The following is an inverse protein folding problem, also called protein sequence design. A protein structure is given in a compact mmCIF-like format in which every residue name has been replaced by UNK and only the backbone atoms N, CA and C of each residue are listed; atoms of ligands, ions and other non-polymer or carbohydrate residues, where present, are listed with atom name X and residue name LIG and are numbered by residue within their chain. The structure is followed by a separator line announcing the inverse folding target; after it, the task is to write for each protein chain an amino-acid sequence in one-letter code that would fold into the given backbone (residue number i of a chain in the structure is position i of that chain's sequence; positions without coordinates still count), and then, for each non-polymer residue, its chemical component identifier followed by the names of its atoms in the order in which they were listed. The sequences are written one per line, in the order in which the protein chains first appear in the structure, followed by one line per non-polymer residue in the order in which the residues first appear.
data_IF_805231802310
#
_entry.id   IF_805231802310
#
_cell.length_a   1.000
_cell.length_b   1.000
_cell.length_c   1.000
_cell.angle_alpha   90.00
_cell.angle_beta   90.00
_cell.angle_gamma   90.00
#
_symmetry.space_group_name_H-M   'P 1'
#
loop_
_entity.id
_entity.type
_entity.pdbx_description
1 polymer ?
#
# COMPACT_ATOMS: atom_id res chain seq x y z
N UNK A 1 19.04 48.50 -13.87
CA UNK A 1 18.92 47.05 -14.72
C UNK A 1 19.09 46.11 -13.67
N UNK A 2 20.06 46.18 -12.87
CA UNK A 2 19.93 44.75 -11.68
C UNK A 2 18.98 44.62 -10.75
N UNK A 3 17.61 45.70 -11.02
CA UNK A 3 16.57 45.42 -10.32
C UNK A 3 15.50 44.60 -11.40
N UNK A 4 15.46 44.93 -12.05
CA UNK A 4 14.91 44.51 -13.46
C UNK A 4 15.27 42.55 -13.57
N UNK A 5 16.48 42.54 -13.55
CA UNK A 5 17.60 41.67 -13.57
C UNK A 5 16.51 40.27 -12.41
N UNK A 6 16.35 41.29 -11.10
CA UNK A 6 15.79 40.29 -9.82
C UNK A 6 14.69 39.78 -10.50
N UNK A 7 13.67 40.45 -10.21
CA UNK A 7 12.12 40.84 -10.96
C UNK A 7 12.14 40.03 -12.17
N UNK A 8 13.14 39.65 -13.19
CA UNK A 8 13.06 38.44 -14.14
C UNK A 8 13.34 37.14 -13.43
N UNK A 9 14.26 37.73 -12.52
CA UNK A 9 14.79 35.95 -12.15
C UNK A 9 13.66 35.36 -11.32
N UNK A 10 13.06 35.85 -10.42
CA UNK A 10 11.57 36.12 -9.19
C UNK A 10 10.36 35.12 -10.38
N UNK A 11 10.27 36.07 -11.49
CA UNK A 11 9.48 35.70 -12.61
C UNK A 11 9.57 34.48 -13.29
N UNK A 12 10.85 34.19 -13.25
CA UNK A 12 11.70 32.53 -14.01
C UNK A 12 11.23 31.63 -13.09
N UNK A 13 11.37 31.78 -12.01
CA UNK A 13 10.89 30.66 -10.99
C UNK A 13 9.22 30.77 -10.57
N UNK A 14 8.30 31.34 -11.25
CA UNK A 14 6.77 30.90 -10.84
C UNK A 14 5.76 30.72 -12.49
N UNK A 15 6.40 30.65 -13.74
CA UNK A 15 5.65 30.42 -14.23
C UNK A 15 5.63 29.01 -14.83
N UNK A 16 5.44 27.81 -15.09
CA UNK A 16 4.62 26.54 -15.45
C UNK A 16 5.40 26.13 -16.97
N UNK A 17 6.55 25.99 -16.99
CA UNK A 17 7.31 25.43 -18.29
C UNK A 17 6.62 24.19 -18.85
N UNK A 18 5.39 24.44 -18.98
CA UNK A 18 4.78 23.13 -20.03
C UNK A 18 5.57 22.45 -20.85
N UNK A 19 6.27 21.22 -19.22
CA UNK A 19 6.76 19.49 -20.18
C UNK A 19 7.85 19.12 -19.62
N UNK A 20 8.53 20.00 -18.58
CA UNK A 20 9.85 19.80 -17.58
C UNK A 20 9.02 18.83 -15.91
N UNK A 21 9.03 17.95 -15.95
CA UNK A 21 8.76 16.96 -14.84
C UNK A 21 9.53 17.64 -13.52
N UNK A 22 9.21 17.90 -12.36
CA UNK A 22 10.47 18.34 -11.45
C UNK A 22 9.94 17.67 -10.07
N UNK A 23 10.36 16.68 -9.92
CA UNK A 23 10.18 15.81 -8.42
C UNK A 23 9.97 16.49 -7.44
N UNK A 24 8.65 16.25 -6.83
CA UNK A 24 8.04 17.25 -5.74
C UNK A 24 8.44 16.36 -4.47
N UNK A 25 9.30 17.28 -3.26
CA UNK A 25 9.45 16.67 -1.88
C UNK A 25 8.49 16.97 -0.85
N UNK A 26 8.68 16.64 -0.31
CA UNK A 26 7.41 16.07 0.95
C UNK A 26 8.67 17.60 1.94
N UNK A 27 7.98 18.09 2.87
CA UNK A 27 8.57 19.01 4.07
C UNK A 27 8.43 18.30 4.79
N UNK A 28 9.74 17.56 5.64
CA UNK A 28 9.63 16.76 6.50
C UNK A 28 10.14 17.68 7.92
N UNK A 29 10.88 18.81 7.97
CA UNK A 29 11.54 19.49 8.93
C UNK A 29 10.10 20.16 10.20
N UNK A 30 8.79 19.64 10.02
CA UNK A 30 7.91 19.87 11.41
C UNK A 30 7.66 18.20 11.75
N UNK A 31 8.32 17.22 10.94
CA UNK A 31 7.49 16.18 11.71
C UNK A 31 8.92 15.40 12.90
N UNK A 32 8.85 15.10 13.85
CA UNK A 32 9.60 14.73 15.17
C UNK A 32 8.86 13.14 15.28
N UNK A 33 9.74 11.88 15.52
CA UNK A 33 9.14 10.85 15.27
C UNK A 33 8.65 10.53 17.11
N UNK A 34 8.03 10.02 17.13
CA UNK A 34 7.63 9.51 19.08
C UNK A 34 8.69 8.59 19.28
N UNK A 35 9.17 8.26 20.40
CA UNK A 35 10.12 7.14 21.37
C UNK A 35 9.69 5.48 20.23
N UNK A 36 8.24 5.75 20.51
CA UNK A 36 8.03 4.13 19.72
C UNK A 36 8.10 3.96 18.58
N UNK A 37 8.09 4.87 17.53
CA UNK A 37 8.08 5.03 16.29
C UNK A 37 9.84 4.67 16.12
N UNK A 38 10.53 5.91 16.66
CA UNK A 38 11.75 5.72 16.37
C UNK A 38 12.73 4.06 17.17
N UNK A 39 11.77 3.37 17.81
CA UNK A 39 12.15 2.20 18.32
C UNK A 39 12.01 1.20 17.16
N UNK A 40 10.78 1.48 16.38
CA UNK A 40 10.36 0.71 15.42
C UNK A 40 11.28 1.16 14.33
N UNK A 41 12.00 2.36 14.08
CA UNK A 41 13.11 2.43 12.85
C UNK A 41 13.75 1.48 13.57
N UNK A 42 14.28 1.55 14.48
CA UNK A 42 15.84 0.59 14.63
C UNK A 42 15.57 -0.60 14.82
N UNK A 43 14.56 -1.24 15.38
CA UNK A 43 14.02 -2.61 14.87
C UNK A 43 14.21 -2.88 13.43
N UNK A 44 13.61 -2.04 12.84
CA UNK A 44 13.28 -2.05 11.05
C UNK A 44 15.10 -2.60 10.53
N UNK A 45 15.51 -1.45 10.82
CA UNK A 45 16.89 -1.32 10.47
C UNK A 45 17.67 -2.51 10.35
N UNK A 46 17.53 -2.65 11.71
CA UNK A 46 18.39 -4.00 12.13
C UNK A 46 17.57 -5.34 11.43
N UNK A 47 16.49 -5.71 10.66
CA UNK A 47 15.91 -6.58 10.26
C UNK A 47 16.26 -6.33 8.46
N UNK A 48 16.04 -5.19 8.25
CA UNK A 48 16.24 -4.46 6.77
C UNK A 48 18.07 -5.48 6.53
N UNK A 49 18.82 -4.83 7.50
CA UNK A 49 20.40 -5.00 7.27
C UNK A 49 20.44 -6.95 7.19
N UNK A 50 20.01 -7.71 8.47
CA UNK A 50 19.70 -8.98 8.76
C UNK A 50 19.39 -9.73 7.21
N UNK A 51 18.20 -8.90 6.21
CA UNK A 51 17.72 -9.55 5.15
C UNK A 51 18.88 -9.62 4.30
N UNK A 52 19.54 -8.40 4.11
CA UNK A 52 20.68 -8.21 2.94
C UNK A 52 21.71 -9.05 3.50
N UNK A 53 22.18 -9.34 4.72
CA UNK A 53 23.01 -10.01 4.86
C UNK A 53 23.23 -11.62 4.60
N UNK A 54 21.88 -12.25 5.24
CA UNK A 54 20.99 -13.84 5.14
C UNK A 54 21.22 -13.73 3.03
N UNK A 55 20.80 -13.11 2.62
CA UNK A 55 21.04 -13.39 1.18
C UNK A 55 22.60 -13.22 0.57
N UNK A 56 23.56 -12.87 1.65
CA UNK A 56 24.76 -12.61 1.31
C UNK A 56 25.55 -13.58 1.38
N UNK A 57 25.50 -14.09 2.61
CA UNK A 57 25.55 -15.55 2.99
C UNK A 57 25.07 -16.52 2.35
N UNK A 58 24.15 -16.82 2.12
CA UNK A 58 23.38 -18.03 1.19
C UNK A 58 23.91 -18.06 -0.10
N UNK A 59 24.67 -16.87 -0.48
CA UNK A 59 25.71 -16.46 -1.95
C UNK A 59 26.46 -16.77 -1.69
N UNK A 60 27.29 -17.58 -0.34
CA UNK A 60 28.75 -17.71 -0.21
C UNK A 60 29.36 -16.38 0.04
N UNK A 61 29.31 -15.13 0.74
CA UNK A 61 29.51 -14.16 0.96
C UNK A 61 29.90 -14.53 2.39
N UNK A 62 31.58 -13.93 3.04
CA UNK A 62 32.22 -14.05 3.75
C UNK A 62 32.20 -13.02 4.43
N UNK A 63 32.40 -12.73 5.80
CA UNK A 63 33.18 -11.05 6.37
C UNK A 63 34.45 -11.03 6.01
N UNK A 64 34.79 -9.51 5.46
CA UNK A 64 36.20 -9.25 5.39
C UNK A 64 36.47 -8.08 5.66
N UNK A 65 37.43 -7.33 5.83
CA UNK A 65 37.59 -6.02 6.23
C UNK A 65 37.70 -5.13 5.23
N UNK A 66 37.86 -5.68 3.87
CA UNK A 66 37.85 -4.71 2.51
C UNK A 66 36.43 -5.90 1.70
N UNK A 67 35.27 -4.86 0.36
CA UNK A 67 35.01 -5.41 -0.05
C UNK A 67 35.50 -6.45 -1.32
N UNK A 68 35.22 -7.21 -1.50
CA UNK A 68 36.06 -7.98 -3.15
C UNK A 68 34.67 -8.42 -3.73
N UNK A 69 34.64 -8.43 -4.72
CA UNK A 69 34.08 -9.83 -5.12
C UNK A 69 34.22 -11.27 -5.88
N UNK A 70 36.05 -11.10 -5.73
CA UNK A 70 36.65 -12.18 -6.26
C UNK A 70 36.68 -12.84 -5.28
N UNK A 71 36.92 -12.67 -4.03
CA UNK A 71 36.92 -13.31 -2.66
C UNK A 71 35.70 -13.38 -1.97
N UNK A 72 34.50 -12.93 -2.52
CA UNK A 72 33.17 -12.75 -2.29
C UNK A 72 32.92 -12.48 -0.57
N UNK A 73 33.86 -11.21 -0.21
CA UNK A 73 33.64 -10.45 1.06
C UNK A 73 33.40 -9.53 1.00
N UNK A 74 32.51 -9.10 2.03
CA UNK A 74 31.75 -7.83 2.53
C UNK A 74 32.05 -7.21 4.00
N UNK A 75 32.78 -5.88 4.48
CA UNK A 75 32.62 -5.70 5.47
C UNK A 75 31.75 -5.68 6.55
N UNK A 76 30.18 -5.51 5.83
CA UNK A 76 29.49 -5.28 6.47
C UNK A 76 28.02 -6.62 7.28
N UNK A 77 29.12 -7.61 7.03
CA UNK A 77 28.59 -8.96 7.13
C UNK A 77 28.90 -9.31 9.07
N UNK A 78 28.52 -8.20 9.37
CA UNK A 78 28.76 -8.41 11.04
C UNK A 78 27.44 -7.92 11.71
N UNK A 79 26.77 -8.10 12.91
CA UNK A 79 25.80 -7.78 13.79
C UNK A 79 25.50 -6.40 13.57
N UNK A 80 24.49 -5.72 13.14
CA UNK A 80 23.75 -4.67 13.15
C UNK A 80 24.34 -3.52 14.27
N UNK A 81 24.94 -4.12 15.12
CA UNK A 81 25.39 -3.20 16.10
C UNK A 81 26.38 -2.94 16.41
N UNK A 82 27.63 -3.52 15.86
CA UNK A 82 29.24 -3.60 15.64
C UNK A 82 28.80 -2.50 14.06
N UNK A 83 28.29 -1.91 13.11
CA UNK A 83 28.16 -1.25 12.17
C UNK A 83 28.27 -0.16 12.52
N UNK A 84 28.82 0.72 11.82
CA UNK A 84 29.76 2.31 11.56
C UNK A 84 27.95 2.98 11.96
N UNK A 85 27.74 4.17 12.98
CA UNK A 85 26.81 4.31 13.04
C UNK A 85 26.43 5.47 11.76
N UNK A 86 27.19 5.90 10.95
CA UNK A 86 26.89 6.11 9.50
C UNK A 86 26.04 4.87 8.50
N UNK A 87 26.66 4.12 8.48
CA UNK A 87 26.16 2.56 7.94
C UNK A 87 24.94 2.42 8.63
N UNK A 88 24.14 2.59 10.18
CA UNK A 88 23.11 2.24 10.74
C UNK A 88 22.34 3.26 10.42
N UNK A 89 22.50 4.57 10.53
CA UNK A 89 21.81 5.72 9.50
C UNK A 89 21.51 5.36 8.36
N UNK A 90 21.84 4.92 7.65
CA UNK A 90 21.36 4.93 6.06
C UNK A 90 20.14 3.88 6.27
N UNK A 91 20.26 2.58 6.85
CA UNK A 91 18.95 1.55 7.00
C UNK A 91 17.91 2.73 7.77
N UNK A 92 18.18 3.04 9.08
CA UNK A 92 17.51 3.76 9.63
C UNK A 92 16.41 4.49 9.09
N UNK A 93 17.33 5.64 8.08
CA UNK A 93 16.69 6.73 7.26
C UNK A 93 15.94 5.60 6.31
N UNK A 94 15.85 4.93 5.79
CA UNK A 94 14.82 3.91 4.90
C UNK A 94 13.31 3.95 5.48
N UNK A 95 13.06 3.46 7.12
CA UNK A 95 12.07 3.47 7.59
C UNK A 95 11.55 4.68 7.69
N UNK A 96 12.19 5.43 8.58
CA UNK A 96 12.18 6.71 8.83
C UNK A 96 11.35 7.56 8.14
N UNK A 97 11.99 8.17 6.70
CA UNK A 97 11.61 8.46 5.27
C UNK A 97 9.86 8.15 5.25
N UNK A 98 9.84 6.65 5.38
CA UNK A 98 8.38 6.61 5.12
C UNK A 98 7.35 6.90 6.11
N UNK A 99 7.92 6.58 7.21
CA UNK A 99 7.25 6.78 8.39
C UNK A 99 6.73 8.24 8.71
N UNK A 100 7.96 9.19 8.03
CA UNK A 100 7.73 10.96 8.28
C UNK A 100 6.76 11.50 7.27
N UNK A 101 7.00 10.13 6.05
CA UNK A 101 5.88 10.84 4.98
C UNK A 101 4.65 10.35 5.58
N UNK A 102 4.38 9.18 5.88
CA UNK A 102 2.63 9.20 6.19
C UNK A 102 2.34 9.66 7.50
N UNK A 103 3.34 10.36 8.15
CA UNK A 103 2.46 11.17 9.00
C UNK A 103 2.14 12.76 8.12
N UNK A 104 2.95 13.28 7.40
CA UNK A 104 2.71 14.30 6.93
C UNK A 104 1.58 13.97 6.05
N UNK A 105 1.15 12.93 5.51
CA UNK A 105 -0.18 12.83 5.04
C UNK A 105 -0.96 12.54 6.02
N UNK A 106 -1.08 12.39 7.35
CA UNK A 106 -2.23 12.58 7.85
C UNK A 106 -2.59 11.02 8.26
N UNK A 107 -1.72 10.13 8.37
CA UNK A 107 -1.61 8.67 8.76
C UNK A 107 -1.32 8.92 10.16
N UNK A 108 -1.98 7.90 11.18
CA UNK A 108 -1.39 7.23 12.63
C UNK A 108 -1.43 6.51 12.27
N UNK A 109 -0.37 5.70 13.60
CA UNK A 109 -0.28 4.34 14.29
C UNK A 109 -0.52 3.97 15.54
N UNK A 110 -1.31 2.84 15.31
CA UNK A 110 -1.91 2.76 16.68
C UNK A 110 -1.50 1.12 17.07
N UNK A 111 -0.81 0.69 18.30
CA UNK A 111 -0.76 -0.45 18.47
C UNK A 111 -2.34 -1.14 18.17
N UNK A 112 -3.04 -1.89 17.97
CA UNK A 112 -3.98 -2.53 18.47
C UNK A 112 -3.95 -4.39 18.56
N UNK A 113 -2.95 -5.25 17.75
CA UNK A 113 -2.50 -6.40 18.51
C UNK A 113 -1.58 -6.70 19.17
N UNK A 114 -2.02 -6.22 20.56
CA UNK A 114 -0.92 -6.71 21.63
C UNK A 114 -0.17 -7.87 21.56
N UNK A 115 -1.23 -9.08 21.33
CA UNK A 115 -0.20 -10.53 21.42
C UNK A 115 0.61 -10.43 20.02
N UNK A 116 0.29 -9.79 18.83
CA UNK A 116 1.58 -9.99 17.74
C UNK A 116 2.28 -8.75 18.04
N UNK A 117 2.85 -7.96 18.61
CA UNK A 117 3.85 -7.35 18.85
C UNK A 117 4.54 -8.03 20.12
N UNK A 118 4.16 -8.73 21.22
CA UNK A 118 4.57 -9.51 22.03
C UNK A 118 5.23 -10.97 21.37
N UNK A 119 4.41 -11.61 20.86
CA UNK A 119 5.13 -12.56 19.85
C UNK A 119 6.17 -12.32 18.90
N UNK A 120 6.03 -10.84 18.15
CA UNK A 120 7.32 -9.93 17.46
C UNK A 120 8.32 -10.13 18.24
N UNK A 121 8.31 -9.37 19.79
CA UNK A 121 9.34 -9.25 20.34
C UNK A 121 9.96 -10.21 20.81
N UNK A 122 9.29 -11.63 20.92
CA UNK A 122 9.18 -12.61 21.61
C UNK A 122 10.08 -13.36 20.66
N UNK A 123 9.69 -13.69 19.48
CA UNK A 123 10.32 -13.90 18.26
C UNK A 123 11.70 -13.40 17.61
N UNK A 124 12.39 -12.19 18.08
CA UNK A 124 13.70 -11.82 18.21
C UNK A 124 14.59 -12.21 18.28
N UNK A 125 15.43 -13.31 17.45
CA UNK A 125 16.41 -13.81 17.77
C UNK A 125 17.94 -12.61 17.88
N UNK A 126 18.63 -13.01 18.40
CA UNK A 126 20.05 -12.27 18.27
C UNK A 126 20.89 -12.71 16.53
N UNK A 127 21.19 -11.85 15.90
CA UNK A 127 22.18 -12.29 14.60
C UNK A 127 23.83 -12.80 15.17
N UNK A 128 23.91 -12.87 16.53
CA UNK A 128 25.25 -13.20 17.08
C UNK A 128 25.72 -12.24 17.59
N UNK A 129 26.71 -12.39 18.35
CA UNK A 129 27.91 -10.99 19.09
C UNK A 129 29.48 -10.25 18.41
N UNK A 130 29.81 -11.37 17.11
CA UNK A 130 30.41 -11.27 16.65
C UNK A 130 30.67 -11.82 15.00
N UNK A 131 31.62 -11.15 14.39
CA UNK A 131 31.47 -12.32 12.81
C UNK A 131 31.56 -12.96 13.05
N UNK A 132 32.47 -14.29 13.79
CA UNK A 132 32.29 -15.25 13.77
C UNK A 132 31.12 -16.01 13.57
N UNK A 133 29.99 -15.63 15.07
CA UNK A 133 29.51 -16.16 14.82
C UNK A 133 27.52 -15.49 14.33
N UNK A 134 28.23 -14.90 13.82
CA UNK A 134 26.98 -13.81 12.64
C UNK A 134 26.16 -14.70 11.94
N UNK A 135 25.01 -14.67 12.46
CA UNK A 135 23.83 -15.32 11.50
C UNK A 135 22.59 -14.84 11.89
N UNK A 136 22.27 -13.57 10.29
CA UNK A 136 21.33 -13.86 10.65
C UNK A 136 19.93 -14.02 10.31
N UNK A 137 18.72 -13.71 11.17
CA UNK A 137 17.45 -14.49 10.81
C UNK A 137 16.66 -13.14 11.15
N UNK A 138 16.52 -12.53 10.22
CA UNK A 138 15.32 -11.62 9.49
C UNK A 138 13.82 -12.18 9.72
N UNK A 139 12.87 -11.46 9.98
CA UNK A 139 11.65 -11.56 10.23
C UNK A 139 10.95 -11.89 8.64
N UNK A 140 10.54 -13.28 8.85
CA UNK A 140 9.84 -13.75 7.15
C UNK A 140 8.62 -12.62 7.35
N UNK A 141 8.52 -11.68 6.36
CA UNK A 141 7.22 -11.32 6.01
C UNK A 141 6.84 -11.97 4.45
N UNK A 142 6.76 -13.01 3.89
CA UNK A 142 6.92 -13.26 2.44
C UNK A 142 5.53 -13.84 2.58
N UNK A 143 4.71 -14.59 3.50
CA UNK A 143 3.64 -15.05 4.13
C UNK A 143 2.72 -13.92 4.29
N UNK A 144 2.92 -12.68 5.23
CA UNK A 144 1.77 -11.67 5.22
C UNK A 144 1.49 -11.09 4.18
N UNK A 145 -0.01 -10.30 4.31
CA UNK A 145 -0.62 -10.01 2.66
C UNK A 145 -1.11 -8.48 3.74
N UNK A 146 -1.28 -7.52 3.34
CA UNK A 146 -1.70 -5.94 3.09
C UNK A 146 -2.80 -5.67 2.79
N UNK A 147 -3.93 -5.21 3.60
CA UNK A 147 -5.24 -5.04 2.90
C UNK A 147 -4.97 -3.42 1.52
N UNK A 148 -6.09 -3.61 0.69
CA UNK A 148 -6.31 -2.89 -0.43
C UNK A 148 -5.81 -1.59 0.10
N UNK A 149 -6.27 -0.70 1.31
CA UNK A 149 -6.16 0.45 1.14
C UNK A 149 -4.41 0.59 1.40
N UNK A 150 -3.84 -0.22 2.77
CA UNK A 150 -2.59 -0.08 2.69
C UNK A 150 -1.53 -0.58 1.46
N UNK A 151 -2.26 -1.37 0.85
CA UNK A 151 -1.60 -1.21 -0.64
C UNK A 151 -1.28 -0.01 -1.40
N UNK A 152 -2.63 0.73 -1.27
CA UNK A 152 -1.93 2.09 -1.83
C UNK A 152 -1.62 2.95 -1.88
N UNK A 153 -1.13 3.00 0.01
CA UNK A 153 -0.34 3.58 0.68
C UNK A 153 1.04 3.40 0.41
N UNK A 154 1.57 2.06 0.34
CA UNK A 154 2.78 1.64 -0.43
C UNK A 154 2.77 1.85 -1.51
N UNK A 155 2.05 2.06 -2.77
CA UNK A 155 2.65 3.16 -3.85
C UNK A 155 2.68 4.26 -3.59
N UNK A 156 1.90 4.98 -3.07
CA UNK A 156 2.04 6.33 -2.72
C UNK A 156 3.98 6.53 -1.87
N UNK A 157 4.14 5.46 -1.52
CA UNK A 157 5.30 5.61 -0.67
C UNK A 157 6.29 5.39 -1.43
N UNK A 158 6.16 4.57 -2.34
CA UNK A 158 7.03 3.96 -3.26
C UNK A 158 7.42 5.22 -4.12
N UNK A 159 6.28 5.30 -4.44
CA UNK A 159 6.23 7.22 -5.52
C UNK A 159 7.61 8.21 -4.61
N UNK A 160 6.67 8.65 -3.50
CA UNK A 160 7.61 9.65 -2.98
C UNK A 160 9.40 8.95 -2.66
N UNK A 161 9.30 7.81 -2.62
CA UNK A 161 10.79 7.42 -2.52
C UNK A 161 11.59 7.83 -3.79
N UNK A 162 10.85 7.75 -5.28
CA UNK A 162 11.68 7.82 -6.36
C UNK A 162 11.20 9.18 -6.33
N UNK A 163 10.58 9.71 -6.49
CA UNK A 163 10.80 11.65 -6.18
C UNK A 163 12.03 12.11 -5.25
N UNK A 164 12.44 11.18 -3.67
CA UNK A 164 13.16 11.80 -3.62
C UNK A 164 14.24 11.52 -4.50
N UNK A 165 14.73 10.23 -4.64
CA UNK A 165 15.58 9.72 -5.27
C UNK A 165 16.10 10.99 -6.74
N UNK A 166 14.88 10.78 -7.54
CA UNK A 166 15.10 12.28 -8.52
C UNK A 166 15.35 13.31 -8.51
N UNK A 167 15.21 13.87 -7.19
CA UNK A 167 15.48 15.36 -6.58
C UNK A 167 16.90 14.82 -6.48
N UNK A 168 17.32 14.49 -5.52
CA UNK A 168 19.30 13.94 -5.41
C UNK A 168 19.84 13.71 -6.71
N UNK A 169 19.14 13.43 -7.42
CA UNK A 169 19.93 13.31 -9.22
C UNK A 169 19.86 14.52 -9.86
N UNK A 170 19.05 15.37 -9.82
CA UNK A 170 18.56 16.84 -10.14
C UNK A 170 19.65 17.57 -9.56
N UNK A 171 19.57 17.71 -8.34
CA UNK A 171 20.76 18.49 -7.66
C UNK A 171 22.33 17.98 -7.78
N UNK A 172 21.99 16.69 -7.57
CA UNK A 172 23.63 16.31 -8.25
C UNK A 172 24.27 16.37 -9.50
N UNK A 173 22.88 16.96 -10.55
CA UNK A 173 23.56 16.78 -12.06
C UNK A 173 23.63 18.57 -12.22
N UNK A 174 23.30 19.50 -11.38
CA UNK A 174 23.37 20.77 -11.05
C UNK A 174 24.57 20.97 -10.60
N UNK A 175 24.95 20.81 -9.62
CA UNK A 175 26.38 20.71 -8.93
C UNK A 175 27.47 20.15 -10.03
N UNK A 176 27.46 18.83 -10.39
CA UNK A 176 28.38 18.21 -11.08
C UNK A 176 28.17 17.71 -12.46
N UNK A 177 27.49 18.68 -13.14
CA UNK A 177 27.42 18.56 -14.73
C UNK A 177 28.39 17.73 -15.72
N UNK A 178 29.54 17.61 -15.25
CA UNK A 178 30.74 17.34 -15.88
C UNK A 178 30.94 15.65 -15.62
N UNK A 179 30.46 14.97 -14.53
CA UNK A 179 30.55 13.87 -13.84
C UNK A 179 30.07 13.05 -14.61
N UNK A 180 28.16 13.36 -14.92
CA UNK A 180 27.47 12.43 -15.36
C UNK A 180 26.85 13.30 -17.32
N UNK A 181 27.86 12.37 -18.18
CA UNK A 181 27.47 12.97 -18.92
C UNK A 181 26.46 12.27 -20.22
N UNK A 182 25.14 11.68 -19.14
CA UNK A 182 23.99 11.77 -19.36
C UNK A 182 22.90 11.40 -18.70
N UNK A 183 21.46 12.02 -18.64
CA UNK A 183 20.18 11.81 -17.88
C UNK A 183 20.12 10.44 -17.54
N UNK A 184 19.60 9.63 -16.52
CA UNK A 184 19.25 8.52 -15.86
C UNK A 184 18.25 7.98 -16.82
N UNK A 185 17.39 7.07 -17.54
CA UNK A 185 16.54 6.96 -18.36
C UNK A 185 15.55 6.99 -17.01
N UNK A 186 15.36 6.77 -15.78
CA UNK A 186 14.67 6.34 -14.74
C UNK A 186 13.97 7.74 -14.51
N UNK A 187 14.63 9.28 -14.77
CA UNK A 187 14.42 10.65 -14.58
C UNK A 187 13.17 10.93 -15.31
N UNK A 188 11.85 10.16 -14.42
CA UNK A 188 10.12 10.63 -15.86
C UNK A 188 9.48 10.37 -14.13
N UNK A 189 8.24 11.37 -14.34
CA UNK A 189 7.05 10.40 -13.34
C UNK A 189 7.04 9.65 -13.06
N UNK A 190 6.41 8.89 -11.85
CA UNK A 190 6.44 7.87 -11.52
C UNK A 190 5.46 6.81 -12.03
N UNK A 191 4.54 7.50 -12.98
CA UNK A 191 3.61 6.71 -13.85
C UNK A 191 3.95 6.42 -14.75
N UNK A 192 5.08 6.64 -15.40
CA UNK A 192 5.10 6.42 -16.89
C UNK A 192 6.86 5.79 -16.65
N UNK A 193 7.23 4.89 -15.47
CA UNK A 193 7.92 3.83 -14.90
C UNK A 193 7.25 2.75 -15.80
N UNK A 194 8.08 1.54 -15.66
CA UNK A 194 7.51 0.32 -16.06
C UNK A 194 7.51 -0.47 -14.68
N UNK A 195 6.90 -1.76 -14.85
CA UNK A 195 7.17 -2.30 -13.66
C UNK A 195 7.84 -2.98 -12.92
N UNK A 196 8.79 -2.76 -13.83
CA UNK A 196 10.68 -3.41 -13.59
C UNK A 196 11.35 -2.43 -12.82
N UNK A 197 10.86 -1.03 -13.19
CA UNK A 197 11.53 -0.14 -12.65
C UNK A 197 11.35 0.60 -11.07
N UNK A 198 9.82 0.16 -11.03
CA UNK A 198 8.73 0.50 -9.57
C UNK A 198 9.20 -0.57 -8.68
N UNK A 199 9.45 -1.87 -9.21
CA UNK A 199 9.18 -3.39 -8.26
C UNK A 199 10.33 -2.97 -7.14
N UNK A 200 11.54 -2.27 -7.23
CA UNK A 200 12.47 -2.24 -5.98
C UNK A 200 11.53 -1.19 -4.60
N UNK A 201 11.25 -0.13 -5.14
CA UNK A 201 10.57 0.39 -4.22
C UNK A 201 9.14 0.10 -3.97
N UNK A 202 8.44 -0.12 -4.15
CA UNK A 202 7.18 -0.60 -4.72
C UNK A 202 7.41 -2.09 -3.45
N UNK A 203 8.49 -3.16 -3.34
CA UNK A 203 9.18 -3.90 -2.68
C UNK A 203 9.16 -3.09 -1.11
N UNK A 204 10.35 -2.20 -1.30
CA UNK A 204 10.48 -1.35 -0.16
C UNK A 204 9.60 -1.11 0.66
N UNK A 205 8.46 -0.17 0.42
CA UNK A 205 7.30 0.26 0.93
C UNK A 205 7.05 -0.16 1.87
N UNK A 206 6.48 -1.81 0.55
CA UNK A 206 5.51 -2.97 1.33
C UNK A 206 5.95 -3.72 2.44
N UNK A 207 7.40 -3.81 2.56
CA UNK A 207 8.14 -4.54 3.71
C UNK A 207 7.90 -3.83 4.81
N UNK A 208 8.43 -2.14 4.69
CA UNK A 208 7.94 -1.27 5.70
C UNK A 208 6.92 -1.20 6.37
N UNK A 209 5.28 -1.61 5.91
CA UNK A 209 4.38 -1.66 6.66
C UNK A 209 4.19 -2.87 6.80
N UNK A 210 4.03 -4.20 6.11
CA UNK A 210 4.21 -5.46 6.56
C UNK A 210 4.95 -5.67 7.95
N UNK A 211 5.95 -5.05 7.55
CA UNK A 211 6.91 -5.27 9.38
C UNK A 211 5.91 -4.19 10.60
N UNK A 212 5.58 -3.38 10.35
CA UNK A 212 4.22 -3.01 11.03
C UNK A 212 3.06 -3.90 11.54
N UNK A 213 2.75 -3.92 10.35
CA UNK A 213 1.39 -5.25 10.83
C UNK A 213 1.42 -6.23 11.80
N UNK A 214 3.15 -6.75 11.56
CA UNK A 214 3.93 -8.10 12.15
C UNK A 214 4.02 -7.36 13.90
N UNK A 215 4.46 -6.45 14.00
CA UNK A 215 4.69 -5.99 14.94
C UNK A 215 3.02 -5.30 16.05
N UNK A 216 2.14 -6.06 15.18
CA UNK A 216 0.60 -5.47 15.70
C UNK A 216 0.01 -3.74 15.59
N UNK A 217 1.03 -3.16 14.82
CA UNK A 217 0.36 -1.73 14.39
C UNK A 217 -0.72 -2.14 13.20
N UNK A 218 -1.55 -0.70 13.48
CA UNK A 218 -2.41 -0.54 12.34
C UNK A 218 -2.10 0.68 11.97
N UNK A 219 -2.42 1.17 10.49
CA UNK A 219 -1.99 2.26 10.13
C UNK A 219 -3.15 2.88 9.42
N UNK A 220 -3.99 3.78 9.68
CA UNK A 220 -4.97 4.54 9.35
C UNK A 220 -5.04 6.06 9.34
N UNK A 221 -5.75 6.56 8.22
CA UNK A 221 -6.01 7.75 8.05
C UNK A 221 -6.61 9.51 9.18
N UNK A 222 -6.02 10.15 9.47
CA UNK A 222 -6.88 10.83 10.46
C UNK A 222 -8.17 11.14 10.12
N UNK A 223 -8.47 11.31 8.92
CA UNK A 223 -10.14 11.46 8.47
C UNK A 223 -10.68 10.37 8.68
N UNK A 224 -10.19 8.80 9.29
CA UNK A 224 -10.64 7.70 9.64
C UNK A 224 -11.14 7.50 11.51
N UNK A 225 -10.41 8.63 12.20
CA UNK A 225 -11.11 8.69 13.50
C UNK A 225 -11.53 9.94 13.97
N UNK A 226 -11.91 10.70 13.29
CA UNK A 226 -13.13 11.71 13.23
C UNK A 226 -14.28 11.08 13.20
N UNK A 227 -14.44 10.27 12.37
CA UNK A 227 -15.39 9.28 12.18
C UNK A 227 -15.76 8.23 13.13
N UNK A 228 -14.77 8.20 14.01
CA UNK A 228 -15.03 6.52 14.84
C UNK A 228 -15.54 7.85 16.35
N UNK A 229 -15.15 8.50 16.69
CA UNK A 229 -15.55 9.55 17.53
C UNK A 229 -17.39 10.03 17.49
N UNK A 230 -17.17 9.54 16.66
CA UNK A 230 -18.65 10.92 15.75
C UNK A 230 -19.66 9.67 15.83
N UNK A 231 -19.92 8.56 16.14
CA UNK A 231 -20.88 7.44 16.98
C UNK A 231 -21.49 7.96 17.90
N UNK A 232 -20.78 8.65 19.13
CA UNK A 232 -20.75 8.19 20.42
C UNK A 232 -21.90 9.84 20.78
N UNK A 233 -21.45 10.80 20.37
CA UNK A 233 -22.18 12.36 19.85
C UNK A 233 -23.10 12.53 19.54
N UNK A 234 -23.56 11.74 18.43
CA UNK A 234 -24.61 12.33 17.19
C UNK A 234 -26.15 12.03 18.03
N UNK A 235 -26.19 11.54 19.03
CA UNK A 235 -27.59 11.58 19.81
C UNK A 235 -28.09 13.17 20.33
N UNK A 236 -27.23 13.62 20.67
CA UNK A 236 -27.93 15.40 20.71
C UNK A 236 -27.84 16.46 19.69
N UNK A 237 -29.02 17.19 19.40
CA UNK A 237 -29.19 18.21 18.42
C UNK A 237 -29.25 18.25 17.28
N UNK A 238 -30.59 18.28 16.90
CA UNK A 238 -31.33 19.03 15.65
C UNK A 238 -30.95 19.15 14.52
N UNK A 239 -31.15 18.54 13.60
CA UNK A 239 -32.03 19.44 13.00
C UNK A 239 -31.70 20.83 11.40
N UNK A 240 -31.44 20.09 9.79
CA UNK A 240 -31.32 21.33 9.39
C UNK A 240 -30.66 20.80 8.36
N UNK A 241 -31.41 20.80 7.13
CA UNK A 241 -30.59 21.43 5.46
C UNK A 241 -29.24 21.43 4.64
N UNK A 242 -28.89 20.58 4.31
CA UNK A 242 -28.25 21.02 2.84
C UNK A 242 -26.97 21.54 2.90
N UNK A 243 -26.21 20.60 1.98
CA UNK A 243 -25.20 21.03 1.14
C UNK A 243 -24.66 20.08 -0.04
N UNK A 244 -24.99 19.95 -1.07
CA UNK A 244 -24.27 18.39 -2.25
C UNK A 244 -22.95 19.24 -2.35
N UNK A 245 -22.20 18.53 -2.31
CA UNK A 245 -20.74 18.35 -3.07
C UNK A 245 -20.41 16.50 -3.27
N UNK A 246 -20.45 16.82 -4.54
CA UNK A 246 -19.78 15.44 -5.25
C UNK A 246 -18.37 15.20 -4.81
N UNK A 247 -18.05 14.14 -4.44
CA UNK A 247 -16.68 13.82 -4.05
C UNK A 247 -16.99 12.27 -4.18
N UNK A 248 -16.00 11.30 -5.17
CA UNK A 248 -16.52 9.84 -5.34
C UNK A 248 -15.19 9.30 -4.51
N UNK A 249 -15.49 8.43 -3.37
CA UNK A 249 -14.74 7.66 -2.39
C UNK A 249 -14.45 7.82 -0.99
N UNK A 250 -15.53 8.52 -0.54
CA UNK A 250 -15.24 8.04 1.42
C UNK A 250 -16.90 8.66 1.74
N UNK A 251 -17.58 7.86 1.91
CA UNK A 251 -18.22 7.59 2.96
C UNK A 251 -19.41 6.49 3.09
N UNK A 252 -18.77 5.17 3.17
CA UNK A 252 -19.76 3.90 3.13
C UNK A 252 -20.33 3.56 4.20
N UNK A 253 -21.66 3.68 3.99
CA UNK A 253 -22.99 3.81 4.92
C UNK A 253 -22.39 2.64 5.83
N UNK A 254 -23.06 2.65 7.14
CA UNK A 254 -22.79 1.43 8.06
C UNK A 254 -23.57 -0.08 7.24
N UNK A 255 -24.51 -0.42 6.61
CA UNK A 255 -24.98 -0.73 5.77
C UNK A 255 -23.95 -1.74 4.86
N UNK A 256 -22.85 -0.51 4.53
CA UNK A 256 -22.28 -1.01 3.39
C UNK A 256 -21.03 -1.77 3.98
N UNK A 257 -20.56 -1.90 4.80
CA UNK A 257 -19.66 -2.94 5.66
C UNK A 257 -20.40 -4.19 6.48
N UNK A 258 -21.53 -4.37 5.72
CA UNK A 258 -21.89 -5.45 6.34
C UNK A 258 -21.89 -6.61 5.76
N UNK A 259 -21.57 -7.73 6.34
CA UNK A 259 -21.19 -8.98 4.94
C UNK A 259 -22.46 -9.31 3.83
N UNK A 260 -23.83 -9.22 4.25
CA UNK A 260 -24.73 -9.50 3.60
C UNK A 260 -24.56 -8.31 2.10
N UNK A 261 -24.00 -7.14 2.55
CA UNK A 261 -24.17 -6.08 1.34
C UNK A 261 -22.70 -6.06 0.85
N UNK A 262 -21.73 -6.41 1.03
CA UNK A 262 -21.10 -6.77 -0.06
C UNK A 262 -20.77 -7.97 -0.84
N UNK A 263 -21.57 -9.29 -0.14
CA UNK A 263 -21.79 -10.51 -1.07
C UNK A 263 -23.26 -10.09 -2.02
N UNK A 264 -23.80 -8.89 -1.70
CA UNK A 264 -24.76 -8.60 -2.97
C UNK A 264 -24.42 -8.08 -3.86
N UNK A 265 -23.25 -7.28 -3.14
CA UNK A 265 -22.17 -6.32 -4.59
C UNK A 265 -21.65 -7.33 -5.19
N UNK A 266 -20.89 -7.91 -5.02
CA UNK A 266 -20.12 -9.11 -5.64
C UNK A 266 -21.42 -10.12 -6.53
N UNK A 267 -22.17 -10.78 -5.73
CA UNK A 267 -23.21 -10.82 -6.96
C UNK A 267 -23.95 -9.97 -8.12
N UNK A 268 -24.11 -8.91 -7.72
CA UNK A 268 -24.87 -8.40 -8.84
C UNK A 268 -23.66 -8.26 -9.94
N UNK A 269 -22.31 -7.59 -9.65
CA UNK A 269 -21.30 -7.91 -10.54
C UNK A 269 -21.09 -8.93 -11.28
N UNK A 270 -21.00 -9.95 -10.49
CA UNK A 270 -20.92 -11.15 -11.29
C UNK A 270 -22.25 -11.67 -12.25
N UNK A 271 -23.27 -11.45 -11.80
CA UNK A 271 -24.73 -10.85 -13.01
C UNK A 271 -24.23 -10.10 -13.75
N UNK A 272 -24.11 -9.02 -13.58
CA UNK A 272 -23.76 -7.91 -15.04
C UNK A 272 -23.01 -8.83 -16.10
N UNK A 273 -21.50 -9.10 -15.25
CA UNK A 273 -20.79 -9.52 -16.62
C UNK A 273 -20.76 -10.79 -17.26
N UNK A 274 -22.16 -11.50 -16.45
CA UNK A 274 -22.65 -12.61 -17.06
C UNK A 274 -23.63 -12.33 -17.94
N UNK A 275 -24.56 -11.65 -17.85
CA UNK A 275 -25.22 -10.82 -19.00
C UNK A 275 -24.45 -9.87 -20.11
N UNK A 276 -23.95 -9.52 -19.65
CA UNK A 276 -22.83 -8.83 -21.36
C UNK A 276 -22.52 -9.91 -21.95
N UNK A 277 -21.42 -11.28 -21.25
CA UNK A 277 -21.23 -12.12 -22.19
C UNK A 277 -22.22 -13.18 -22.38
N UNK A 278 -23.74 -13.18 -22.18
CA UNK A 278 -24.87 -13.94 -22.82
C UNK A 278 -25.37 -13.08 -23.85
N UNK A 279 -24.30 -13.04 -25.11
CA UNK A 279 -25.13 -12.94 -26.73
C UNK A 279 -25.89 -14.17 -26.98
N UNK A 280 -27.22 -13.48 -27.80
CA UNK A 280 -28.05 -14.36 -28.29
C UNK A 280 -27.36 -15.45 -28.98
N UNK A 281 -27.82 -16.91 -29.06
CA UNK A 281 -27.51 -17.85 -30.32
C UNK A 281 -28.31 -17.30 -31.73
N UNK A 282 -27.30 -16.65 -32.20
CA UNK A 282 -27.36 -16.59 -33.46
C UNK A 282 -27.41 -17.97 -34.15
N UNK A 283 -28.64 -18.67 -35.21
CA UNK A 283 -28.62 -19.85 -35.82
C UNK A 283 -27.56 -19.36 -36.79
N UNK A 284 -26.97 -20.87 -37.23
CA UNK A 284 -25.58 -20.89 -38.35
C UNK A 284 -26.39 -20.52 -39.80
N UNK A 285 -26.00 -19.48 -40.53
CA UNK A 285 -26.27 -19.34 -41.79
C UNK A 285 -26.09 -20.68 -42.17
N UNK A 286 -27.04 -21.29 -43.09
CA UNK A 286 -27.35 -22.30 -43.92
C UNK A 286 -25.76 -23.24 -44.52
N UNK A 287 -24.69 -22.19 -44.73
CA UNK A 287 -23.68 -23.13 -45.72
C UNK A 287 -22.13 -22.92 -44.70
N UNK A 288 -22.47 -23.12 -43.16
CA UNK A 288 -20.80 -22.99 -43.09
C UNK A 288 -20.51 -24.71 -42.52
N UNK A 289 -19.49 -24.75 -43.19
CA UNK A 289 -19.46 -26.38 -42.54
C UNK A 289 -18.29 -26.41 -41.46
N UNK A 290 -17.93 -25.26 -40.46
CA UNK A 290 -17.85 -25.39 -39.01
C UNK A 290 -19.09 -25.22 -38.19
N UNK A 291 -19.25 -25.94 -37.28
CA UNK A 291 -20.20 -25.76 -36.11
C UNK A 291 -19.64 -24.75 -35.33
N UNK A 292 -19.79 -23.32 -35.64
CA UNK A 292 -19.31 -22.20 -34.77
C UNK A 292 -20.86 -21.88 -33.84
N UNK A 293 -21.02 -23.03 -33.38
CA UNK A 293 -21.64 -23.10 -31.93
C UNK A 293 -20.63 -21.92 -31.03
N UNK A 294 -20.95 -20.89 -30.50
CA UNK A 294 -20.17 -19.95 -29.75
C UNK A 294 -20.90 -20.56 -28.18
N UNK A 295 -19.81 -21.86 -27.76
CA UNK A 295 -19.62 -22.43 -26.64
C UNK A 295 -19.51 -20.74 -25.49
N UNK A 296 -20.59 -21.06 -24.43
CA UNK A 296 -20.62 -20.33 -23.42
C UNK A 296 -19.35 -19.98 -22.92
N UNK A 297 -19.30 -18.26 -22.49
CA UNK A 297 -18.00 -18.45 -21.89
C UNK A 297 -17.58 -18.80 -20.63
N UNK A 298 -16.50 -18.92 -19.94
CA UNK A 298 -15.84 -19.34 -18.66
C UNK A 298 -16.71 -18.92 -17.77
N UNK A 299 -16.72 -17.53 -17.68
CA UNK A 299 -17.89 -16.83 -16.84
C UNK A 299 -19.39 -17.00 -16.67
N UNK A 300 -19.95 -17.40 -17.69
CA UNK A 300 -21.31 -17.45 -17.63
C UNK A 300 -21.45 -19.18 -17.53
N UNK A 301 -20.38 -19.97 -17.46
CA UNK A 301 -20.34 -21.62 -16.95
C UNK A 301 -19.87 -21.22 -15.50
N UNK A 302 -19.73 -20.49 -14.68
CA UNK A 302 -19.04 -20.10 -13.50
C UNK A 302 -20.15 -19.75 -12.74
N UNK A 303 -20.88 -18.58 -13.16
CA UNK A 303 -22.20 -17.87 -12.99
C UNK A 303 -23.58 -19.14 -13.10
N UNK A 304 -23.55 -20.10 -14.08
CA UNK A 304 -24.82 -20.83 -13.81
C UNK A 304 -24.44 -21.83 -12.99
N UNK A 305 -23.40 -22.44 -12.63
CA UNK A 305 -22.80 -23.79 -12.00
C UNK A 305 -22.26 -23.41 -10.48
N UNK A 306 -21.42 -22.32 -10.49
CA UNK A 306 -21.22 -21.99 -9.04
C UNK A 306 -21.69 -20.44 -8.35
N UNK A 307 -22.04 -19.42 -8.79
CA UNK A 307 -22.54 -17.92 -8.72
C UNK A 307 -24.42 -18.68 -8.32
N UNK A 308 -24.84 -19.30 -9.37
CA UNK A 308 -26.68 -19.44 -8.88
C UNK A 308 -27.06 -20.68 -7.84
N UNK A 309 -26.15 -21.41 -7.49
CA UNK A 309 -26.49 -22.32 -6.44
C UNK A 309 -26.21 -21.61 -5.20
N UNK A 310 -24.83 -20.82 -5.11
CA UNK A 310 -24.36 -20.53 -3.80
C UNK A 310 -25.55 -19.15 -3.70
N UNK A 311 -25.90 -18.64 -4.41
CA UNK A 311 -27.17 -17.53 -4.33
C UNK A 311 -28.90 -18.03 -3.88
N UNK A 312 -28.90 -19.11 -4.59
CA UNK A 312 -30.46 -19.63 -3.79
C UNK A 312 -30.05 -20.46 -2.60
N UNK A 313 -28.73 -21.03 -2.16
CA UNK A 313 -28.30 -21.61 -0.83
C UNK A 313 -28.59 -20.40 0.31
N UNK A 314 -27.84 -19.46 -0.01
CA UNK A 314 -27.86 -18.13 0.50
C UNK A 314 -29.03 -17.54 1.46
N UNK A 315 -29.84 -17.35 0.06
CA UNK A 315 -31.34 -16.65 0.04
C UNK A 315 -32.07 -17.56 0.59
N UNK A 316 -32.31 -18.91 0.63
CA UNK A 316 -33.10 -20.04 0.70
C UNK A 316 -32.60 -20.10 2.77
N UNK A 317 -31.29 -19.85 3.23
CA UNK A 317 -31.12 -19.98 4.70
C UNK A 317 -31.35 -18.87 5.21
N UNK A 318 -30.88 -18.11 4.52
CA UNK A 318 -30.92 -16.60 5.48
C UNK A 318 -32.42 -15.59 4.59
N UNK A 319 -33.60 -16.29 4.26
CA UNK A 319 -34.75 -15.82 3.56
C UNK A 319 -35.56 -14.47 5.04
N UNK A 320 -35.52 -15.14 5.97
CA UNK A 320 -36.21 -14.65 7.33
C UNK A 320 -35.39 -12.82 7.38
N UNK A 321 -34.08 -13.33 7.15
CA UNK A 321 -33.23 -11.97 7.51
C UNK A 321 -33.66 -10.85 6.44
N UNK A 322 -33.89 -11.27 5.02
CA UNK A 322 -34.63 -10.44 3.83
C UNK A 322 -35.66 -9.78 3.93
N UNK A 323 -37.07 -10.92 4.58
CA UNK A 323 -38.16 -10.55 4.46
C UNK A 323 -38.93 -10.00 5.76
N UNK A 324 -38.00 -9.96 6.79
CA UNK A 324 -38.38 -9.38 8.08
C UNK A 324 -38.39 -7.56 8.07
N UNK A 325 -39.80 -6.93 8.23
CA UNK A 325 -40.10 -5.81 8.25
C UNK A 325 -38.85 -4.96 8.65
N UNK A 326 -38.70 -4.14 8.48
CA UNK A 326 -37.46 -2.87 8.73
C UNK A 326 -38.35 -2.28 10.03
N UNK A 327 -37.79 -2.41 10.96
CA UNK A 327 -37.96 -1.61 12.41
C UNK A 327 -36.98 -0.88 12.40
N UNK A 328 -36.98 0.23 13.22
CA UNK A 328 -35.75 1.55 13.49
C UNK A 328 -35.08 0.44 14.11
N UNK A 329 -35.01 -0.23 14.78
CA UNK A 329 -33.90 -0.01 15.83
C UNK A 329 -33.42 -1.74 15.98
N UNK A 330 -33.57 -2.74 15.40
CA UNK A 330 -33.21 -3.79 15.25
C UNK A 330 -31.66 -4.67 14.67
N UNK A 331 -30.82 -4.69 14.96
CA UNK A 331 -30.03 -5.22 15.11
C UNK A 331 -29.81 -7.04 14.43
N UNK A 332 -30.39 -7.49 13.08
CA UNK A 332 -30.85 -8.60 12.77
C UNK A 332 -31.71 -8.69 11.43
N UNK A 333 -32.14 -7.39 10.95
CA UNK A 333 -32.42 -7.62 9.50
C UNK A 333 -31.95 -6.87 8.33
N UNK A 334 -32.25 -7.42 7.14
CA UNK A 334 -31.55 -6.19 6.01
C UNK A 334 -31.96 -4.99 6.38
N UNK A 335 -30.89 -4.70 5.44
CA UNK A 335 -31.41 -2.83 5.92
C UNK A 335 -32.25 -2.80 4.17
N UNK A 336 -32.23 -1.11 3.85
CA UNK A 336 -33.16 -1.44 2.89
C UNK A 336 -32.53 -1.54 1.86
N UNK A 337 -31.28 -0.55 1.36
CA UNK A 337 -30.45 -1.02 0.84
C UNK A 337 -30.09 -2.30 -0.21
N UNK A 338 -29.82 -3.49 1.42
CA UNK A 338 -29.69 -5.13 0.77
C UNK A 338 -30.77 -5.59 0.82
N UNK A 339 -32.12 -4.99 0.44
CA UNK A 339 -33.26 -4.91 0.08
C UNK A 339 -34.19 -5.28 -1.06
N UNK A 340 -33.69 -3.79 -1.43
CA UNK A 340 -33.70 -2.73 -2.89
C UNK A 340 -32.39 -3.97 -3.96
N UNK A 341 -31.36 -4.17 -3.02
CA UNK A 341 -30.42 -5.41 -4.16
C UNK A 341 -31.16 -6.67 -4.87
N UNK A 342 -32.31 -6.68 -3.70
CA UNK A 342 -32.68 -8.27 -3.66
C UNK A 342 -33.81 -8.30 -4.85
N UNK A 343 -34.80 -7.22 -4.80
CA UNK A 343 -36.04 -7.22 -5.14
C UNK A 343 -35.34 -6.63 -6.76
#
# INVERSE_FOLDING_TARGET
MLSLLNELSLLLFSQDYEGVWVPQQLDYSKVTLNNELNAMVQKFAEHFHDSWAARKLDKGWTHGLLYSRRTTNHPRLVPFHRLQDYEKEFYKERCAECIRALVVWGYQFELVDHDANERANQSRVLSGRNERDFNPRPVDLSNMNLDKEILQVAEQLAENSHNLWARKVFDDLADNSAQYPSMPLALVPWELLTDFERRKDRFRAQEVLKFFQFHGYRIFSSSDSMDQMSIVDRFKIDGGATASCTTLGADRSSVEKRFAFNLLEKLLAYLEQANVRMKSLKPSHELTKRNSFRREGQDVKFFEKVVLPLMFAYFSAHRNYFLASSSMVQTGTASNKEKEMVA
#
